data_IF_888902530839
#
_entry.id   IF_888902530839
#
_cell.length_a   1.000
_cell.length_b   1.000
_cell.length_c   1.000
_cell.angle_alpha   90.00
_cell.angle_beta   90.00
_cell.angle_gamma   90.00
#
_symmetry.space_group_name_H-M   'P 1'
#
loop_
_entity.id
_entity.type
_entity.pdbx_description
1 polymer ?
#
# COMPACT_ATOMS: atom_id res chain seq x y z
N UNK A 1 -29.83 4.31 -40.61
CA UNK A 1 -29.13 5.05 -39.68
C UNK A 1 -28.20 3.98 -39.50
N UNK A 2 -27.27 4.01 -39.74
CA UNK A 2 -25.60 3.14 -39.83
C UNK A 2 -25.21 3.33 -38.05
N UNK A 3 -25.84 2.18 -37.84
CA UNK A 3 -25.26 2.00 -35.97
C UNK A 3 -23.55 1.13 -35.74
N UNK A 4 -23.22 0.66 -36.86
CA UNK A 4 -21.53 0.80 -36.84
C UNK A 4 -20.34 1.58 -36.60
N UNK A 5 -20.84 3.02 -36.78
CA UNK A 5 -19.81 4.05 -36.29
C UNK A 5 -19.86 3.59 -34.83
N UNK A 6 -21.14 3.97 -34.03
CA UNK A 6 -21.52 3.80 -32.43
C UNK A 6 -20.84 2.19 -31.67
N UNK A 7 -21.09 1.25 -32.35
CA UNK A 7 -20.31 0.20 -31.81
C UNK A 7 -19.07 -0.40 -32.19
N UNK A 8 -18.65 0.50 -32.97
CA UNK A 8 -16.71 1.01 -32.93
C UNK A 8 -16.16 1.05 -32.00
N UNK A 9 -17.37 2.79 -32.08
CA UNK A 9 -16.22 3.51 -30.50
C UNK A 9 -16.88 2.82 -29.37
N UNK A 10 -17.73 2.16 -29.38
CA UNK A 10 -17.79 1.48 -27.98
C UNK A 10 -17.28 0.05 -27.63
N UNK A 11 -16.42 -0.34 -28.45
CA UNK A 11 -15.57 -1.33 -28.31
C UNK A 11 -13.72 -0.98 -28.31
N UNK A 12 -13.73 0.81 -28.96
CA UNK A 12 -11.92 1.31 -28.19
C UNK A 12 -12.18 2.02 -26.87
N UNK A 13 -13.35 2.28 -26.48
CA UNK A 13 -13.28 2.60 -25.07
C UNK A 13 -13.14 1.69 -24.28
N UNK A 14 -14.05 0.41 -24.30
CA UNK A 14 -13.70 -0.79 -23.67
C UNK A 14 -12.51 -1.23 -23.78
N UNK A 15 -12.37 -1.08 -24.96
CA UNK A 15 -10.18 -1.84 -25.07
C UNK A 15 -9.74 -0.82 -24.29
N UNK A 16 -9.61 0.52 -24.47
CA UNK A 16 -8.94 1.78 -23.57
C UNK A 16 -9.11 1.34 -22.00
N UNK A 17 -10.24 1.16 -21.66
CA UNK A 17 -10.71 0.84 -20.31
C UNK A 17 -9.87 -0.76 -19.35
N UNK A 18 -10.39 -1.52 -20.09
CA UNK A 18 -9.64 -2.65 -19.79
C UNK A 18 -7.99 -2.41 -19.92
N UNK A 19 -7.59 -1.89 -21.04
CA UNK A 19 -6.02 -1.46 -20.71
C UNK A 19 -5.61 -0.62 -19.64
N UNK A 20 -6.22 0.38 -19.16
CA UNK A 20 -6.18 1.02 -17.81
C UNK A 20 -5.81 0.95 -17.02
N UNK A 21 -7.10 -0.74 -16.86
CA UNK A 21 -7.28 -1.43 -15.74
C UNK A 21 -5.93 -2.24 -15.44
N UNK A 22 -5.91 -2.79 -16.50
CA UNK A 22 -4.34 -3.73 -16.43
C UNK A 22 -3.08 -2.97 -16.36
N UNK A 23 -2.83 -2.00 -16.57
CA UNK A 23 -1.72 -1.06 -16.57
C UNK A 23 -1.17 -0.78 -15.15
N UNK A 24 -2.97 -0.40 -14.35
CA UNK A 24 -2.91 -0.02 -13.41
C UNK A 24 -2.30 -1.26 -12.17
N UNK A 25 -2.76 -2.28 -12.32
CA UNK A 25 -2.37 -3.47 -11.37
C UNK A 25 -1.10 -4.27 -11.74
N UNK A 26 -0.29 -3.74 -12.97
CA UNK A 26 0.65 -3.69 -13.52
C UNK A 26 2.06 -2.67 -12.68
N UNK A 27 1.47 -1.75 -12.46
CA UNK A 27 2.34 -0.53 -11.40
C UNK A 27 1.91 -1.12 -9.61
N UNK A 28 1.55 -1.77 -9.55
CA UNK A 28 1.21 -1.55 -7.88
C UNK A 28 2.05 -3.06 -7.55
N UNK A 29 2.35 -2.00 -6.14
CA UNK A 29 3.05 -2.93 -5.22
C UNK A 29 2.09 -3.70 -3.90
N UNK A 30 1.71 -5.07 -3.50
CA UNK A 30 1.03 -5.47 -2.85
C UNK A 30 1.87 -5.65 -1.60
N UNK A 31 1.24 -5.10 -0.05
CA UNK A 31 1.72 -5.42 1.15
C UNK A 31 0.69 -6.21 2.10
N UNK A 32 1.15 -7.24 2.62
CA UNK A 32 0.30 -8.06 3.28
C UNK A 32 1.28 -8.43 4.77
N UNK A 33 0.29 -7.82 5.91
CA UNK A 33 0.59 -8.04 7.23
C UNK A 33 -0.22 -8.81 7.77
N UNK A 34 0.50 -10.10 8.36
CA UNK A 34 -0.50 -11.12 8.99
C UNK A 34 0.06 -11.20 10.50
N UNK A 35 -0.80 -11.09 11.19
CA UNK A 35 -0.26 -11.69 12.67
C UNK A 35 -1.57 -12.57 13.19
N UNK A 36 -1.16 -14.02 14.02
CA UNK A 36 -1.87 -14.93 13.97
C UNK A 36 -2.07 -14.92 15.12
N UNK A 37 -1.11 -15.20 16.54
CA UNK A 37 -1.21 -15.39 17.60
C UNK A 37 0.00 -14.55 18.47
N UNK A 38 0.01 -14.50 20.05
CA UNK A 38 1.44 -14.15 20.24
C UNK A 38 2.77 -15.07 20.58
N UNK A 39 2.34 -16.36 20.23
CA UNK A 39 2.91 -17.53 20.11
C UNK A 39 3.35 -17.62 18.71
N UNK A 40 2.40 -17.41 17.56
CA UNK A 40 3.10 -17.36 16.13
C UNK A 40 4.08 -16.51 15.32
N UNK A 41 3.11 -15.02 16.58
CA UNK A 41 3.70 -13.59 15.45
C UNK A 41 3.13 -13.34 14.48
N UNK A 42 3.52 -12.87 14.12
CA UNK A 42 3.36 -11.76 12.49
C UNK A 42 4.49 -12.42 11.33
N UNK A 43 3.96 -12.31 10.54
CA UNK A 43 4.26 -12.10 8.79
C UNK A 43 4.06 -11.06 7.99
N UNK A 44 4.93 -10.58 7.17
CA UNK A 44 5.33 -9.61 6.55
C UNK A 44 5.74 -9.74 5.04
N UNK A 45 4.72 -9.82 3.82
CA UNK A 45 5.25 -9.61 2.39
C UNK A 45 5.04 -8.60 1.76
N UNK A 46 6.08 -8.40 0.88
CA UNK A 46 5.81 -7.15 -0.26
C UNK A 46 5.82 -7.75 -1.28
N UNK A 47 4.73 -7.94 -2.77
CA UNK A 47 4.90 -8.66 -3.57
C UNK A 47 4.74 -7.43 -4.54
N UNK A 48 5.31 -7.47 -5.82
CA UNK A 48 5.45 -6.87 -7.04
C UNK A 48 3.94 -7.66 -7.79
N UNK A 49 3.74 -6.53 -8.69
CA UNK A 49 2.49 -6.72 -9.61
C UNK A 49 2.36 -8.31 -10.03
N UNK A 50 3.57 -8.74 -10.66
CA UNK A 50 3.58 -10.64 -11.24
C UNK A 50 3.47 -11.72 -10.09
N UNK A 51 3.39 -11.42 -8.91
CA UNK A 51 3.53 -11.88 -7.83
C UNK A 51 4.44 -12.43 -7.03
N UNK A 52 5.44 -11.69 -7.75
CA UNK A 52 6.88 -12.21 -7.62
C UNK A 52 7.46 -11.20 -5.86
N UNK A 53 7.98 -12.34 -4.88
CA UNK A 53 8.06 -11.99 -3.65
C UNK A 53 8.90 -10.84 -3.44
N UNK A 54 9.08 -10.02 -2.97
CA UNK A 54 10.17 -8.80 -3.11
C UNK A 54 11.01 -8.99 -1.50
N UNK A 55 10.07 -8.84 -0.30
CA UNK A 55 10.72 -8.84 0.62
C UNK A 55 9.53 -9.86 1.00
N UNK A 56 9.87 -10.71 2.17
CA UNK A 56 9.47 -11.73 3.03
C UNK A 56 10.22 -11.50 4.44
N UNK A 57 9.20 -11.17 5.72
CA UNK A 57 10.31 -11.03 7.06
C UNK A 57 8.73 -11.39 8.03
N UNK A 58 9.32 -12.40 8.98
CA UNK A 58 8.98 -12.45 10.13
C UNK A 58 9.39 -12.05 11.78
N UNK A 59 8.58 -11.93 12.22
CA UNK A 59 8.76 -11.06 13.79
C UNK A 59 7.49 -11.61 14.88
N UNK A 60 8.02 -11.43 16.53
CA UNK A 60 6.97 -11.71 17.11
C UNK A 60 6.60 -10.59 17.43
N UNK A 61 5.49 -9.89 18.25
CA UNK A 61 5.28 -9.10 19.11
C UNK A 61 5.91 -8.46 19.90
N UNK A 62 6.61 -9.37 20.80
CA UNK A 62 7.71 -8.70 21.55
C UNK A 62 8.89 -8.10 21.25
N UNK A 63 9.01 -8.52 20.15
CA UNK A 63 10.03 -7.76 19.68
C UNK A 63 9.91 -6.85 19.03
N UNK A 64 8.58 -5.85 18.50
CA UNK A 64 8.11 -5.14 18.35
C UNK A 64 8.52 -3.92 19.59
N UNK A 65 9.66 -2.67 19.56
CA UNK A 65 9.91 -1.79 19.85
C UNK A 65 8.72 -0.53 19.86
N UNK A 66 8.86 -0.05 18.83
CA UNK A 66 8.44 1.13 18.49
C UNK A 66 7.20 0.83 16.68
N UNK A 67 6.43 1.36 16.77
CA UNK A 67 5.53 1.63 15.57
C UNK A 67 5.28 3.15 15.30
N UNK A 68 5.94 3.81 14.23
CA UNK A 68 6.09 5.31 13.65
C UNK A 68 4.78 5.39 12.68
N UNK A 69 4.16 6.45 12.46
CA UNK A 69 2.98 6.82 10.95
C UNK A 69 3.29 8.24 10.94
N UNK A 70 4.34 8.55 9.95
CA UNK A 70 4.79 9.95 9.64
C UNK A 70 3.82 10.36 8.51
N UNK A 71 3.61 11.76 8.32
CA UNK A 71 2.81 12.54 7.67
C UNK A 71 3.60 13.31 6.53
N UNK A 72 3.53 13.13 5.65
CA UNK A 72 4.30 13.90 4.34
C UNK A 72 3.12 14.73 3.48
N UNK A 73 3.27 16.09 3.86
CA UNK A 73 2.25 16.96 3.01
C UNK A 73 3.23 17.76 1.95
N UNK A 74 1.97 18.28 1.53
CA UNK A 74 2.67 18.39 -0.59
C UNK A 74 1.81 19.66 -0.36
N UNK A 75 1.87 20.90 -1.26
CA UNK A 75 1.19 21.89 -1.56
C UNK A 75 -0.13 21.85 -2.37
N UNK A 76 -0.85 21.90 -2.22
CA UNK A 76 -2.55 21.75 -3.11
C UNK A 76 -2.40 22.48 -4.31
N UNK A 77 -2.89 21.87 -5.61
CA UNK A 77 -2.52 22.40 -6.88
C UNK A 77 -3.36 24.01 -6.98
N UNK A 78 -4.77 23.45 -6.41
CA UNK A 78 -5.60 24.75 -6.43
C UNK A 78 -5.55 25.93 -5.72
N UNK A 79 -4.71 25.79 -4.79
CA UNK A 79 -4.24 26.39 -3.59
C UNK A 79 -3.25 26.79 -3.02
N UNK A 80 -1.62 26.87 -3.49
CA UNK A 80 -0.60 26.66 -2.98
C UNK A 80 -0.14 27.18 -1.45
N UNK A 81 -1.01 27.70 -1.23
CA UNK A 81 -0.65 28.33 0.44
C UNK A 81 -1.71 27.38 0.82
N UNK A 82 -1.80 26.32 0.73
CA UNK A 82 -2.78 25.33 1.54
C UNK A 82 -1.77 23.87 1.28
N UNK A 83 -1.55 23.14 2.61
CA UNK A 83 -0.84 22.02 2.34
C UNK A 83 -2.05 20.96 2.94
N UNK A 84 -1.81 19.60 1.63
CA UNK A 84 -2.51 18.45 1.94
C UNK A 84 -1.66 17.45 1.85
N UNK A 85 -2.43 16.20 2.57
CA UNK A 85 -1.51 15.38 3.28
C UNK A 85 -1.07 14.61 1.08
N UNK A 86 0.37 14.58 1.16
CA UNK A 86 0.66 13.45 0.12
C UNK A 86 0.76 11.85 0.87
N UNK A 87 1.31 11.72 1.77
CA UNK A 87 1.12 10.70 1.39
C UNK A 87 1.84 10.28 3.77
N UNK A 88 1.61 8.76 4.04
CA UNK A 88 2.13 8.47 4.73
C UNK A 88 2.77 7.32 4.97
N UNK A 89 4.20 7.28 5.59
CA UNK A 89 5.24 6.82 6.04
C UNK A 89 5.15 5.65 6.97
N UNK A 90 4.94 4.68 6.81
CA UNK A 90 5.16 3.29 8.34
C UNK A 90 6.30 2.89 8.55
N UNK A 91 6.68 2.74 10.02
CA UNK A 91 7.70 2.18 10.50
C UNK A 91 7.93 1.48 11.28
N UNK A 92 8.01 0.53 11.18
CA UNK A 92 7.97 -1.07 12.41
C UNK A 92 9.85 -1.13 12.63
N UNK A 93 9.82 -1.01 13.80
CA UNK A 93 11.75 -0.78 14.68
C UNK A 93 10.72 -2.58 15.95
N UNK A 94 12.12 -2.99 15.33
CA UNK A 94 12.11 -4.20 16.36
C UNK A 94 13.78 -4.20 16.76
N UNK A 95 13.72 -5.14 17.80
CA UNK A 95 15.01 -5.50 18.71
C UNK A 95 16.28 -5.97 18.12
N UNK A 96 15.75 -6.56 16.69
CA UNK A 96 17.02 -7.22 16.10
C UNK A 96 17.22 -6.17 14.90
N UNK A 97 16.78 -4.63 14.98
CA UNK A 97 17.45 -4.07 13.88
C UNK A 97 16.33 -2.57 13.77
N UNK A 98 16.91 -1.51 12.86
CA UNK A 98 15.86 -0.47 12.99
C UNK A 98 14.59 -0.34 12.02
N UNK A 99 14.42 -1.42 11.31
CA UNK A 99 13.61 -1.14 10.04
C UNK A 99 12.55 -3.06 10.00
N UNK A 100 11.99 -3.32 10.76
CA UNK A 100 11.60 -4.77 10.16
C UNK A 100 10.64 -4.12 8.44
N UNK A 101 9.56 -3.30 8.60
CA UNK A 101 8.34 -2.85 8.05
C UNK A 101 8.87 -1.04 7.56
N UNK A 102 9.03 -0.70 6.54
CA UNK A 102 9.03 0.27 5.90
C UNK A 102 8.24 0.75 4.11
N UNK A 103 7.20 1.13 4.60
CA UNK A 103 6.70 1.60 3.32
C UNK A 103 5.42 2.62 3.33
N UNK A 104 5.47 3.31 2.22
CA UNK A 104 4.41 4.57 1.66
C UNK A 104 3.12 3.69 1.30
N UNK A 105 2.07 4.74 1.78
CA UNK A 105 1.05 4.88 1.48
C UNK A 105 -0.38 6.09 1.64
N UNK A 106 -0.78 6.08 0.77
CA UNK A 106 -2.30 7.01 1.15
C UNK A 106 -3.14 6.79 2.26
N UNK A 107 -3.54 5.80 2.26
CA UNK A 107 -4.50 4.90 3.29
C UNK A 107 -3.95 5.42 5.24
N UNK A 108 -3.32 6.33 5.84
CA UNK A 108 -3.17 6.42 6.78
C UNK A 108 -4.17 6.11 7.77
N UNK A 109 -5.26 5.55 7.80
CA UNK A 109 -6.24 4.70 8.66
C UNK A 109 -5.88 3.50 8.86
N UNK A 110 -6.20 2.69 7.92
CA UNK A 110 -5.02 1.44 7.51
C UNK A 110 -3.81 1.14 8.17
N UNK A 111 -3.01 2.06 7.93
CA UNK A 111 -1.76 2.33 8.67
C UNK A 111 -1.71 2.19 10.00
N UNK A 112 -2.21 3.18 10.64
CA UNK A 112 -2.78 3.85 12.39
C UNK A 112 -2.99 2.15 12.30
N UNK A 113 -4.49 1.66 12.22
CA UNK A 113 -4.57 -0.09 12.46
C UNK A 113 -3.78 -1.20 12.43
N UNK A 114 -2.68 -1.27 11.40
CA UNK A 114 -1.75 -2.12 11.86
C UNK A 114 -1.22 -1.72 12.96
N UNK A 115 -0.60 -0.75 13.43
CA UNK A 115 0.08 -0.12 14.54
C UNK A 115 -0.42 -0.46 15.94
N UNK A 116 -1.96 -0.06 15.72
CA UNK A 116 -2.62 -0.30 16.85
C UNK A 116 -2.53 -1.75 17.09
N UNK A 117 -3.13 -2.92 16.10
CA UNK A 117 -3.27 -4.14 16.40
C UNK A 117 -1.91 -4.92 16.57
N UNK A 118 -1.25 -4.09 16.34
CA UNK A 118 0.00 -5.03 16.50
C UNK A 118 0.70 -4.57 18.07
N UNK A 119 0.45 -3.36 18.30
CA UNK A 119 0.80 -3.08 20.00
C UNK A 119 -0.09 -3.97 20.69
N UNK A 120 -1.66 -4.29 20.93
CA UNK A 120 -2.81 -4.77 21.32
C UNK A 120 -2.55 -6.15 21.13
N UNK A 121 -1.68 -6.43 20.37
CA UNK A 121 -1.13 -8.38 20.07
C UNK A 121 -2.30 -8.64 19.33
N UNK A 122 -2.98 -8.18 18.78
CA UNK A 122 -4.35 -8.78 18.37
C UNK A 122 -3.98 -9.61 16.87
N UNK A 123 -4.77 -10.99 16.66
CA UNK A 123 -4.84 -11.55 15.09
C UNK A 123 -5.60 -10.49 14.09
N UNK A 124 -4.75 -10.14 13.25
CA UNK A 124 -5.27 -9.72 11.97
C UNK A 124 -4.58 -10.01 10.93
N UNK A 125 -5.07 -9.72 9.82
CA UNK A 125 -4.71 -9.80 8.33
C UNK A 125 -5.24 -8.77 7.88
N UNK A 126 -4.30 -7.79 6.90
CA UNK A 126 -3.99 -6.80 6.23
C UNK A 126 -2.99 -6.52 4.85
N UNK A 127 -4.19 -7.20 3.91
CA UNK A 127 -3.59 -6.71 2.65
C UNK A 127 -4.15 -5.20 1.60
N UNK A 128 -3.15 -4.77 1.38
CA UNK A 128 -3.13 -3.53 0.85
C UNK A 128 -2.31 -3.18 -0.75
N UNK A 129 -2.59 -2.70 -1.88
CA UNK A 129 -1.95 -2.62 -2.95
C UNK A 129 -1.78 -0.92 -2.86
N UNK A 130 -0.16 -0.37 -3.01
CA UNK A 130 0.00 0.98 -3.34
C UNK A 130 0.20 0.97 -4.98
N UNK A 131 -0.24 2.20 -5.29
CA UNK A 131 0.52 2.20 -6.73
C UNK A 131 1.53 3.10 -6.84
N UNK A 132 2.65 2.36 -7.57
CA UNK A 132 3.43 3.70 -7.40
C UNK A 132 3.25 4.37 -8.37
N UNK A 133 3.61 5.82 -7.75
CA UNK A 133 3.24 7.33 -8.55
C UNK A 133 4.35 7.28 -9.48
N UNK A 134 4.27 7.22 -10.35
CA UNK A 134 5.52 8.10 -11.35
C UNK A 134 6.05 8.78 -11.53
N UNK A 135 6.94 9.35 -10.41
CA UNK A 135 7.67 10.66 -10.42
C UNK A 135 8.07 10.73 -11.84
N UNK A 136 7.44 12.12 -12.83
CA UNK A 136 8.25 12.51 -14.09
C UNK A 136 9.50 12.57 -13.41
N UNK A 137 10.77 12.47 -13.99
CA UNK A 137 12.13 12.50 -13.69
C UNK A 137 11.90 13.65 -14.95
#
# INVERSE_FOLDING_TARGET
MNKRPLIIMSLIILLITAGAIVISNLNSTTYTVTCKSKEEGCSYSQKAPFGKVLISKDFKYEDVMQCNLETHYKPDKKNPEREIIDTYEFFLYTNYGMDVLNFKSKDGKRLASICTNIFEKKPFNYRFSVKKTTEKQ
#
